data_IF_313166425717
#
_entry.id   IF_313166425717
#
_cell.length_a   1.000
_cell.length_b   1.000
_cell.length_c   1.000
_cell.angle_alpha   90.00
_cell.angle_beta   90.00
_cell.angle_gamma   90.00
#
_symmetry.space_group_name_H-M   'P 1'
#
loop_
_entity.id
_entity.type
_entity.pdbx_description
1 polymer ?
#
# COMPACT_ATOMS: atom_id res chain seq x y z
N UNK A 1 -10.60 -7.49 -2.18
CA UNK A 1 -11.21 -9.03 -2.80
C UNK A 1 -12.88 -8.80 -2.94
N UNK A 2 -13.19 -8.85 -1.50
CA UNK A 2 -15.24 -8.96 -1.27
C UNK A 2 -15.33 -7.69 -2.02
N UNK A 3 -14.89 -6.16 -1.48
CA UNK A 3 -15.73 -5.56 -2.19
C UNK A 3 -15.54 -5.47 -3.79
N UNK A 4 -14.66 -5.68 -4.30
CA UNK A 4 -14.92 -6.15 -5.85
C UNK A 4 -15.84 -7.00 -6.01
N UNK A 5 -15.68 -8.03 -5.30
CA UNK A 5 -16.87 -9.07 -5.88
C UNK A 5 -18.72 -8.37 -5.89
N UNK A 6 -18.68 -8.00 -4.22
CA UNK A 6 -20.14 -7.21 -4.08
C UNK A 6 -20.10 -6.54 -5.42
N UNK A 7 -19.63 -5.29 -5.89
CA UNK A 7 -19.38 -4.62 -6.71
C UNK A 7 -20.00 -4.80 -7.95
N UNK A 8 -19.88 -6.08 -8.26
CA UNK A 8 -19.96 -7.11 -9.42
C UNK A 8 -21.19 -7.89 -9.23
N UNK A 9 -21.58 -8.42 -8.13
CA UNK A 9 -22.34 -9.36 -8.05
C UNK A 9 -23.83 -8.60 -8.03
N UNK A 10 -23.94 -7.89 -7.29
CA UNK A 10 -25.13 -6.56 -6.92
C UNK A 10 -25.27 -5.50 -7.34
N UNK A 11 -25.85 -5.27 -8.71
CA UNK A 11 -25.73 -3.99 -9.61
C UNK A 11 -26.30 -2.89 -8.74
N UNK A 12 -27.60 -2.94 -7.46
CA UNK A 12 -27.66 -2.05 -6.64
C UNK A 12 -26.35 -1.26 -5.88
N UNK A 13 -25.77 -2.24 -5.06
CA UNK A 13 -24.18 -2.13 -4.66
C UNK A 13 -23.37 -1.20 -5.30
N UNK A 14 -23.04 -1.21 -6.32
CA UNK A 14 -22.28 -0.77 -7.38
C UNK A 14 -22.10 1.26 -7.25
N UNK A 15 -23.44 1.59 -7.30
CA UNK A 15 -22.63 3.24 -6.78
C UNK A 15 -22.51 2.87 -5.51
N UNK A 16 -23.07 2.78 -4.66
CA UNK A 16 -22.48 2.94 -3.10
C UNK A 16 -21.03 2.69 -2.80
N UNK A 17 -20.53 1.87 -3.45
CA UNK A 17 -19.83 1.05 -3.28
C UNK A 17 -18.52 2.16 -3.76
N UNK A 18 -18.53 2.07 -5.15
CA UNK A 18 -18.11 3.08 -6.11
C UNK A 18 -17.45 4.20 -5.54
N UNK A 19 -18.60 4.90 -4.51
CA UNK A 19 -18.79 6.47 -4.42
C UNK A 19 -17.83 6.18 -2.79
N UNK A 20 -18.27 5.10 -1.98
CA UNK A 20 -17.47 4.83 -0.48
C UNK A 20 -15.70 4.45 -0.95
N UNK A 21 -15.12 3.78 -2.12
CA UNK A 21 -13.88 3.32 -2.64
C UNK A 21 -13.42 4.79 -3.13
N UNK A 22 -14.04 5.66 -3.41
CA UNK A 22 -14.16 6.94 -4.20
C UNK A 22 -13.36 7.82 -3.50
N UNK A 23 -14.58 8.42 -2.34
CA UNK A 23 -14.17 8.52 -0.72
C UNK A 23 -12.95 8.19 -0.35
N UNK A 24 -12.38 6.99 0.03
CA UNK A 24 -11.47 6.65 0.29
C UNK A 24 -10.22 6.84 -0.13
N UNK A 25 -9.92 6.82 -1.48
CA UNK A 25 -9.07 7.69 -1.81
C UNK A 25 -8.77 9.05 -2.00
N UNK A 26 -9.75 9.81 -1.87
CA UNK A 26 -9.80 11.23 -1.99
C UNK A 26 -9.22 12.02 -0.83
N UNK A 27 -9.40 11.09 0.56
CA UNK A 27 -8.85 11.61 1.45
C UNK A 27 -7.37 10.97 1.91
N UNK A 28 -6.47 12.19 1.94
CA UNK A 28 -4.99 11.82 2.37
C UNK A 28 -4.90 10.87 3.38
N UNK A 29 -4.21 10.29 3.24
CA UNK A 29 -3.72 8.97 4.15
C UNK A 29 -3.19 9.74 5.65
N UNK A 30 -2.17 10.82 5.73
CA UNK A 30 -1.85 11.27 6.51
C UNK A 30 -2.62 12.27 7.57
N UNK A 31 -3.64 12.80 6.76
CA UNK A 31 -4.97 13.63 7.27
C UNK A 31 -5.64 12.55 8.26
N UNK A 32 -6.23 11.39 8.00
CA UNK A 32 -7.14 9.97 8.59
C UNK A 32 -6.36 10.23 9.86
N UNK A 33 -4.78 9.40 9.80
CA UNK A 33 -3.69 9.18 11.12
C UNK A 33 -3.87 10.17 11.76
N UNK A 34 -3.59 11.35 11.45
CA UNK A 34 -3.35 12.43 12.40
C UNK A 34 -4.87 12.76 13.07
N UNK A 35 -5.85 13.03 12.27
CA UNK A 35 -7.39 12.77 12.66
C UNK A 35 -7.24 11.75 13.96
N UNK A 36 -7.22 10.44 13.83
CA UNK A 36 -7.22 9.06 14.52
C UNK A 36 -6.90 10.48 15.64
N UNK A 37 -5.71 10.49 16.10
CA UNK A 37 -4.75 10.88 17.12
C UNK A 37 -4.76 11.80 17.73
N UNK A 38 -5.14 12.40 17.49
CA UNK A 38 -5.33 13.99 17.63
C UNK A 38 -6.99 14.45 18.11
N UNK A 39 -8.07 13.77 17.60
CA UNK A 39 -9.25 13.78 17.91
C UNK A 39 -10.28 12.58 18.41
N UNK A 40 -9.67 11.23 18.34
CA UNK A 40 -10.05 10.23 19.09
C UNK A 40 -9.42 9.92 20.33
N UNK A 41 -10.36 9.94 21.33
CA UNK A 41 -9.97 9.48 22.66
C UNK A 41 -8.81 8.44 23.02
N UNK A 42 -7.70 8.25 23.86
CA UNK A 42 -6.78 7.22 24.10
C UNK A 42 -7.09 6.11 24.54
N UNK A 43 -8.14 6.12 25.26
CA UNK A 43 -8.80 4.76 26.15
C UNK A 43 -9.75 4.49 24.77
N UNK A 44 -10.71 4.97 23.77
CA UNK A 44 -11.33 4.42 23.06
C UNK A 44 -10.50 3.07 22.42
N UNK A 45 -10.92 2.05 22.21
CA UNK A 45 -10.20 0.80 21.56
C UNK A 45 -11.29 1.25 19.98
N UNK A 46 -10.43 0.44 18.74
CA UNK A 46 -10.85 0.11 17.77
C UNK A 46 -10.83 -1.34 17.35
N UNK A 47 -11.91 -1.90 17.22
CA UNK A 47 -12.10 -3.35 17.46
C UNK A 47 -11.34 -4.09 18.64
N UNK A 48 -11.24 -3.52 19.38
CA UNK A 48 -10.99 -4.26 20.88
C UNK A 48 -8.89 -3.71 20.75
N UNK A 49 -8.97 -2.80 19.80
CA UNK A 49 -7.40 -2.52 19.40
C UNK A 49 -7.58 -0.82 20.14
N UNK A 50 -6.21 -0.91 21.09
CA UNK A 50 -6.20 0.88 21.51
C UNK A 50 -5.93 1.45 20.65
N UNK A 51 -6.18 2.99 20.65
CA UNK A 51 -5.63 3.83 19.32
C UNK A 51 -4.57 4.70 20.03
N UNK A 52 -3.40 4.01 19.00
CA UNK A 52 -1.91 4.60 19.46
C UNK A 52 -1.67 5.45 18.29
N UNK A 53 -0.61 5.71 17.83
CA UNK A 53 0.25 6.24 17.21
C UNK A 53 0.14 5.29 15.54
N UNK A 54 0.52 4.30 16.26
CA UNK A 54 0.86 2.69 15.22
C UNK A 54 -0.51 2.35 14.80
N UNK A 55 -1.30 1.85 15.57
CA UNK A 55 -2.77 1.57 15.01
C UNK A 55 -3.14 2.62 14.01
N UNK A 56 -3.06 4.00 14.05
CA UNK A 56 -3.78 4.93 13.55
C UNK A 56 -3.04 5.19 11.86
N UNK A 57 -1.87 4.53 11.75
CA UNK A 57 -0.92 4.32 10.69
C UNK A 57 -1.58 3.32 10.31
N UNK A 58 -1.56 1.71 10.99
CA UNK A 58 -1.96 0.84 9.44
C UNK A 58 -3.64 0.84 9.28
N UNK A 59 -4.23 1.81 10.08
CA UNK A 59 -5.60 1.96 9.86
C UNK A 59 -5.65 2.48 8.38
N UNK A 60 -5.38 3.70 8.63
CA UNK A 60 -5.36 4.66 7.18
C UNK A 60 -4.57 4.29 5.92
N UNK A 61 -3.57 3.55 6.39
CA UNK A 61 -2.79 2.44 5.15
C UNK A 61 -3.78 1.25 4.55
N UNK A 62 -4.41 0.76 5.58
CA UNK A 62 -5.47 -0.44 5.16
C UNK A 62 -6.51 0.22 4.47
N UNK A 63 -7.35 1.41 4.80
CA UNK A 63 -8.54 1.95 4.02
C UNK A 63 -7.95 2.35 2.78
N UNK A 64 -6.24 2.78 2.69
CA UNK A 64 -6.05 3.07 1.61
C UNK A 64 -5.79 2.72 0.90
N UNK A 65 -5.17 1.27 1.07
CA UNK A 65 -4.24 -0.09 -0.05
C UNK A 65 -5.64 -0.76 -0.33
N UNK A 66 -7.22 -1.07 1.12
CA UNK A 66 -7.88 -1.50 0.48
C UNK A 66 -9.01 -1.28 -0.55
N UNK A 67 -9.27 0.33 -0.93
CA UNK A 67 -9.39 1.25 -1.54
C UNK A 67 -8.89 1.00 -3.39
N UNK A 68 -7.75 0.88 -3.28
CA UNK A 68 -6.65 0.98 -4.43
C UNK A 68 -6.70 -0.11 -5.03
N UNK A 69 -6.45 -1.98 -3.95
CA UNK A 69 -6.73 -3.00 -4.10
C UNK A 69 -8.07 -3.42 -4.71
N UNK A 70 -9.24 -2.97 -4.31
CA UNK A 70 -10.17 -2.82 -4.65
C UNK A 70 -10.74 -2.64 -6.52
N UNK A 71 -10.23 -1.31 -6.76
CA UNK A 71 -10.35 -1.04 -7.79
C UNK A 71 -9.74 -1.96 -9.04
N UNK A 72 -8.54 -2.08 -8.79
CA UNK A 72 -7.59 -2.76 -9.68
C UNK A 72 -8.22 -4.30 -9.79
N UNK A 73 -8.83 -4.79 -8.84
CA UNK A 73 -9.19 -6.49 -8.85
C UNK A 73 -10.17 -6.11 -9.62
N UNK A 74 -11.62 -5.37 -9.56
CA UNK A 74 -12.50 -5.23 -10.25
C UNK A 74 -12.66 -4.86 -11.70
N UNK A 75 -11.05 -4.27 -12.45
CA UNK A 75 -10.71 -4.40 -13.40
C UNK A 75 -9.86 -5.78 -13.83
N UNK A 76 -9.21 -6.42 -12.69
CA UNK A 76 -8.79 -7.45 -13.35
C UNK A 76 -9.68 -8.71 -13.79
N UNK A 77 -10.93 -8.80 -12.52
CA UNK A 77 -11.69 -9.54 -13.02
C UNK A 77 -13.27 -9.46 -13.91
N UNK A 78 -13.09 -7.98 -14.39
CA UNK A 78 -13.47 -7.58 -15.86
C UNK A 78 -12.50 -8.07 -16.52
N UNK A 79 -11.37 -8.11 -17.30
CA UNK A 79 -10.83 -8.81 -18.23
C UNK A 79 -10.41 -9.93 -18.12
N UNK A 80 -10.51 -10.84 -17.13
CA UNK A 80 -10.52 -12.04 -16.56
C UNK A 80 -12.12 -12.93 -17.41
N UNK A 81 -13.16 -12.15 -17.04
CA UNK A 81 -14.55 -12.61 -17.64
C UNK A 81 -14.47 -12.09 -19.35
N UNK A 82 -13.60 -11.85 -19.52
CA UNK A 82 -13.15 -11.22 -20.80
C UNK A 82 -12.51 -12.14 -22.11
N UNK A 83 -12.09 -13.15 -20.77
CA UNK A 83 -10.72 -14.39 -21.63
C UNK A 83 -9.51 -13.77 -21.40
N UNK A 84 -9.80 -12.57 -21.29
CA UNK A 84 -8.71 -11.27 -21.40
C UNK A 84 -7.03 -12.04 -20.06
N UNK A 85 -6.75 -12.28 -20.05
CA UNK A 85 -5.46 -12.82 -19.12
C UNK A 85 -4.23 -11.64 -18.89
N UNK A 86 -3.48 -12.08 -20.15
CA UNK A 86 -2.30 -11.20 -20.07
C UNK A 86 -2.88 -9.40 -19.50
N UNK A 87 -3.85 -8.93 -19.94
CA UNK A 87 -4.65 -7.41 -19.47
C UNK A 87 -4.79 -7.77 -17.64
N UNK A 88 -5.54 -8.97 -17.35
CA UNK A 88 -5.62 -9.15 -16.16
C UNK A 88 -4.49 -9.48 -14.79
N UNK A 89 -3.21 -9.76 -15.74
CA UNK A 89 -2.12 -9.49 -14.90
C UNK A 89 -1.46 -8.72 -14.58
N UNK A 90 -2.35 -7.59 -15.77
CA UNK A 90 -1.15 -6.22 -14.88
C UNK A 90 -2.00 -6.19 -13.23
N UNK A 91 -2.77 -6.43 -12.59
CA UNK A 91 -2.88 -6.26 -11.33
C UNK A 91 -1.88 -6.38 -10.60
N UNK A 92 -0.84 -7.08 -10.98
CA UNK A 92 0.18 -7.54 -10.44
C UNK A 92 1.23 -6.23 -10.00
N UNK A 93 1.73 -5.82 -11.09
CA UNK A 93 2.46 -4.53 -11.05
C UNK A 93 1.67 -3.11 -10.28
N UNK A 94 0.37 -2.99 -10.49
CA UNK A 94 -0.59 -1.79 -10.02
C UNK A 94 -0.21 -2.47 -8.14
N UNK A 95 -0.47 -3.66 -8.18
CA UNK A 95 -0.65 -4.41 -6.69
C UNK A 95 1.05 -3.53 -6.24
N UNK A 96 1.94 -3.84 -6.82
CA UNK A 96 3.54 -3.58 -6.41
C UNK A 96 3.08 -1.64 -6.53
N UNK A 97 2.80 -1.46 -6.88
CA UNK A 97 3.19 0.41 -7.12
C UNK A 97 2.19 0.84 -6.00
N UNK A 98 1.14 0.29 -5.57
CA UNK A 98 0.68 0.39 -4.20
C UNK A 98 0.99 -0.42 -2.85
N UNK A 99 1.68 -1.10 -2.69
CA UNK A 99 2.79 -1.80 -2.08
C UNK A 99 3.94 -0.03 -1.72
N UNK A 100 4.47 0.62 -2.51
CA UNK A 100 5.55 1.25 -2.56
C UNK A 100 4.84 2.81 -2.22
N UNK A 101 3.83 2.75 -2.88
CA UNK A 101 3.18 3.96 -2.50
C UNK A 101 2.75 4.14 -0.71
N UNK A 102 2.72 3.13 -0.05
CA UNK A 102 1.81 2.68 1.13
C UNK A 102 3.56 2.77 1.63
N UNK A 103 4.38 2.09 1.54
CA UNK A 103 6.10 2.38 2.03
C UNK A 103 6.31 3.44 1.98
N UNK A 104 6.27 4.93 1.20
CA UNK A 104 6.65 5.65 0.75
C UNK A 104 6.15 6.74 1.90
N UNK A 105 4.73 6.72 2.03
CA UNK A 105 3.31 7.12 2.81
C UNK A 105 3.41 6.70 4.25
N UNK A 106 4.19 5.48 4.73
CA UNK A 106 4.68 5.35 6.28
C UNK A 106 5.36 6.41 6.90
N UNK A 107 6.27 6.99 6.20
CA UNK A 107 7.24 7.92 6.94
C UNK A 107 6.11 9.15 7.45
N UNK A 108 5.29 9.34 6.92
CA UNK A 108 3.85 10.20 7.75
C UNK A 108 3.93 9.58 9.34
N UNK A 109 4.08 8.94 9.69
CA UNK A 109 3.99 7.81 10.90
C UNK A 109 4.75 8.67 12.33
N UNK A 110 5.93 9.32 11.41
CA UNK A 110 6.54 10.33 12.24
C UNK A 110 5.89 11.55 13.41
N UNK A 111 4.79 11.77 12.61
CA UNK A 111 4.00 12.88 12.61
C UNK A 111 3.10 12.75 13.57
N UNK A 112 3.12 11.42 13.41
CA UNK A 112 1.42 10.94 14.49
C UNK A 112 2.76 10.20 16.12
N UNK A 113 4.28 10.30 15.88
CA UNK A 113 4.55 9.87 17.00
C UNK A 113 5.11 8.54 17.30
N UNK A 114 5.17 7.79 15.99
CA UNK A 114 5.66 6.38 15.10
C UNK A 114 7.05 6.45 15.01
N UNK A 115 7.96 5.69 15.74
CA UNK A 115 9.25 5.56 15.38
C UNK A 115 9.44 4.58 14.13
N UNK A 116 9.52 4.98 13.15
CA UNK A 116 9.60 4.20 11.66
C UNK A 116 10.95 4.55 11.01
N UNK A 117 11.07 3.65 9.74
CA UNK A 117 12.50 3.76 9.51
C UNK A 117 13.49 5.84 9.50
N UNK A 118 12.79 6.11 8.39
CA UNK A 118 12.87 7.82 7.90
C UNK A 118 13.28 8.49 9.38
N UNK A 119 12.31 8.48 10.55
CA UNK A 119 12.40 8.86 11.57
C UNK A 119 13.62 8.33 12.06
N UNK A 120 14.13 6.87 12.56
CA UNK A 120 15.00 6.47 13.47
C UNK A 120 16.57 7.06 12.65
N UNK A 121 16.65 6.41 11.21
CA UNK A 121 17.40 8.01 10.34
C UNK A 121 17.82 8.76 10.66
N UNK A 122 17.13 9.55 10.38
CA UNK A 122 17.55 11.09 10.89
C UNK A 122 17.93 11.00 12.62
N UNK A 123 16.86 10.40 13.45
CA UNK A 123 17.55 10.49 14.64
C UNK A 123 19.53 9.67 14.69
N UNK A 124 19.50 9.10 14.18
CA UNK A 124 20.56 8.80 14.10
C UNK A 124 21.48 9.65 13.41
N UNK A 125 21.43 10.00 12.04
CA UNK A 125 22.24 11.47 11.88
C UNK A 125 22.48 12.72 12.29
N UNK A 126 20.99 12.32 13.62
CA UNK A 126 21.98 13.90 14.05
C UNK A 126 22.70 13.90 14.83
N UNK A 127 23.01 12.43 15.73
CA UNK A 127 24.11 11.62 16.65
C UNK A 127 25.62 11.82 15.92
N UNK A 128 25.80 11.84 15.09
CA UNK A 128 26.88 11.82 13.58
C UNK A 128 27.69 12.91 13.72
N UNK A 129 28.74 13.38 14.08
CA UNK A 129 29.34 14.84 13.90
C UNK A 129 29.66 15.15 12.86
N UNK A 130 30.32 13.86 11.87
CA UNK A 130 30.49 14.62 10.55
C UNK A 130 29.75 14.51 9.15
N UNK A 131 29.53 15.02 8.36
CA UNK A 131 28.60 14.98 7.36
C UNK A 131 28.63 13.99 6.59
N UNK A 132 29.68 13.68 6.01
CA UNK A 132 30.21 12.62 5.52
C UNK A 132 29.63 11.08 5.60
N UNK A 133 29.66 10.99 7.41
CA UNK A 133 28.95 9.85 7.90
C UNK A 133 27.68 9.70 7.92
N UNK A 134 27.32 11.18 7.80
CA UNK A 134 25.48 11.30 7.78
C UNK A 134 25.04 11.33 6.34
N UNK A 135 26.08 11.84 5.08
CA UNK A 135 25.62 11.72 3.56
C UNK A 135 25.36 9.97 3.75
N UNK A 136 26.29 9.29 3.93
CA UNK A 136 26.67 7.48 3.66
C UNK A 136 25.73 6.71 4.71
N UNK A 137 25.32 7.53 5.97
CA UNK A 137 24.07 6.68 6.51
C UNK A 137 22.55 6.92 5.66
N UNK A 138 22.38 7.89 5.06
CA UNK A 138 21.37 8.33 4.37
C UNK A 138 21.69 7.53 3.04
N UNK A 139 22.54 7.70 2.27
CA UNK A 139 22.98 6.39 1.16
C UNK A 139 22.71 5.00 1.38
N UNK A 140 23.03 4.22 2.26
CA UNK A 140 22.73 3.25 2.48
C UNK A 140 21.14 3.17 3.16
N UNK A 141 20.37 3.73 3.59
CA UNK A 141 19.03 4.14 3.70
C UNK A 141 18.23 3.55 2.49
N UNK A 142 18.77 4.49 1.69
CA UNK A 142 17.81 5.09 0.13
C UNK A 142 18.70 3.90 -0.58
N UNK A 143 19.86 2.79 -0.76
CA UNK A 143 20.23 1.74 -0.89
C UNK A 143 18.89 0.44 -0.66
N UNK A 144 18.94 0.50 0.49
CA UNK A 144 18.02 -0.84 1.11
C UNK A 144 16.95 -0.69 0.54
N UNK A 145 16.21 0.51 0.92
CA UNK A 145 14.89 0.67 0.50
C UNK A 145 15.05 0.33 -1.50
N UNK A 146 15.73 0.98 -2.09
CA UNK A 146 15.91 0.51 -3.05
C UNK A 146 15.87 -0.72 -3.81
N UNK A 147 16.64 -1.52 -3.07
CA UNK A 147 17.06 -3.15 -3.10
C UNK A 147 15.56 -4.43 -2.81
N UNK A 148 14.93 -3.78 -1.75
CA UNK A 148 13.76 -4.30 -1.48
C UNK A 148 12.67 -4.10 -2.72
N UNK A 149 12.26 -2.70 -2.50
CA UNK A 149 11.84 -2.73 -4.21
C UNK A 149 12.26 -3.60 -5.55
N UNK A 150 13.14 -3.09 -5.86
CA UNK A 150 14.01 -3.74 -7.00
C UNK A 150 13.85 -5.48 -6.72
N UNK A 151 14.12 -5.73 -5.64
CA UNK A 151 13.72 -7.29 -5.64
C UNK A 151 12.20 -7.64 -5.64
N UNK A 152 11.33 -7.13 -5.04
CA UNK A 152 10.09 -7.28 -5.54
C UNK A 152 9.47 -7.40 -6.88
N UNK A 153 10.07 -5.96 -7.49
CA UNK A 153 9.76 -5.74 -8.60
C UNK A 153 9.99 -7.02 -9.73
N UNK A 154 11.56 -7.81 -9.58
CA UNK A 154 11.90 -8.82 -10.32
C UNK A 154 11.05 -10.19 -10.14
N UNK A 155 10.59 -10.31 -8.46
CA UNK A 155 9.74 -11.45 -8.35
C UNK A 155 8.57 -11.11 -9.24
N UNK A 156 7.72 -10.03 -9.25
CA UNK A 156 6.60 -9.67 -9.67
C UNK A 156 6.68 -10.09 -11.42
N UNK A 157 8.02 -9.37 -11.60
CA UNK A 157 8.17 -9.95 -13.25
C UNK A 157 8.43 -11.12 -13.84
N UNK A 158 9.06 -11.84 -13.02
CA UNK A 158 9.36 -13.34 -13.17
C UNK A 158 8.09 -14.32 -12.97
N UNK A 159 7.06 -14.16 -11.87
CA UNK A 159 6.05 -14.49 -11.77
C UNK A 159 4.74 -14.27 -12.97
N UNK A 160 4.99 -13.26 -13.72
CA UNK A 160 4.19 -12.91 -14.72
C UNK A 160 4.85 -13.27 -16.08
N UNK A 161 6.44 -13.42 -15.96
CA UNK A 161 6.59 -14.00 -17.36
C UNK A 161 6.76 -15.65 -17.01
N UNK A 162 5.90 -15.95 -16.07
CA UNK A 162 5.85 -17.60 -16.19
C UNK A 162 4.54 -17.72 -16.34
N UNK A 163 3.52 -17.13 -16.21
CA UNK A 163 2.36 -17.09 -16.36
C UNK A 163 1.77 -16.99 -17.77
N UNK A 164 2.62 -15.94 -18.36
CA UNK A 164 2.11 -15.98 -19.58
C UNK A 164 2.85 -16.56 -21.28
N UNK A 165 3.71 -17.70 -20.26
CA UNK A 165 4.41 -18.78 -21.63
C UNK A 165 3.34 -19.29 -22.54
N UNK A 166 3.33 -19.46 -23.54
CA UNK A 166 2.29 -20.04 -24.17
C UNK A 166 2.27 -22.10 -23.71
N UNK A 167 1.88 -22.74 -23.04
CA UNK A 167 2.21 -23.99 -22.71
C UNK A 167 2.51 -24.36 -24.70
N UNK A 168 3.37 -25.11 -24.87
CA UNK A 168 3.86 -26.13 -25.89
C UNK A 168 2.60 -26.67 -26.18
N UNK A 169 2.12 -26.61 -27.15
CA UNK A 169 1.29 -27.56 -27.71
C UNK A 169 1.77 -29.44 -27.72
N UNK A 170 1.12 -30.08 -26.85
CA UNK A 170 1.07 -31.33 -26.58
C UNK A 170 1.23 -32.07 -27.89
N UNK A 171 2.34 -32.33 -28.91
CA UNK A 171 2.00 -32.81 -29.97
C UNK A 171 1.78 -34.20 -29.97
#
# INVERSE_FOLDING_TARGET
VPLSLLRRGVAVLRRPIGACIGLMQAVPTYVVMFFMVALLPRDLALFGVPITGLTAVVFAQSVYLTAYVAEDATEALGHLARHDRERALLFLPNLLRGFVVVVMSSGFGAAVGVSEAVSATMRQAERLPDIGDRILLFAVAIAFFAIVVGALNLVIRRVIGGLTRPRPAAG
#
